data_IF_124659767943
#
_entry.id   IF_124659767943
#
_cell.length_a   1.000
_cell.length_b   1.000
_cell.length_c   1.000
_cell.angle_alpha   90.00
_cell.angle_beta   90.00
_cell.angle_gamma   90.00
#
_symmetry.space_group_name_H-M   'P 1'
#
loop_
_entity.id
_entity.type
_entity.pdbx_description
1 polymer ?
#
# COMPACT_ATOMS: atom_id res chain seq x y z
N UNK A 1 5.89 -38.40 5.73
CA UNK A 1 5.25 -37.28 5.39
C UNK A 1 6.13 -35.99 6.47
N UNK A 2 6.05 -35.18 5.53
CA UNK A 2 6.79 -33.51 6.34
C UNK A 2 5.76 -32.46 6.56
N UNK A 3 5.56 -32.51 8.52
CA UNK A 3 4.91 -31.26 8.60
C UNK A 3 4.70 -30.14 8.14
N UNK A 4 3.61 -29.60 7.92
CA UNK A 4 3.49 -28.66 7.38
C UNK A 4 3.34 -27.51 8.56
N UNK A 5 4.25 -27.49 8.94
CA UNK A 5 3.89 -26.01 9.78
C UNK A 5 3.26 -24.97 9.03
N UNK A 6 1.98 -24.78 10.17
CA UNK A 6 0.71 -23.45 9.56
C UNK A 6 1.99 -21.75 9.98
N UNK A 7 2.03 -21.59 8.76
CA UNK A 7 3.09 -20.20 8.55
C UNK A 7 1.90 -19.02 9.08
N UNK A 8 1.94 -18.41 10.07
CA UNK A 8 1.08 -16.81 10.23
C UNK A 8 1.21 -16.16 9.29
N UNK A 9 0.60 -15.30 8.38
CA UNK A 9 0.58 -14.31 7.61
C UNK A 9 0.76 -13.18 8.33
N UNK A 10 1.49 -11.93 8.25
CA UNK A 10 2.15 -10.62 8.05
C UNK A 10 1.08 -9.85 7.90
N UNK A 11 1.15 -9.22 8.59
CA UNK A 11 0.09 -7.76 8.07
C UNK A 11 0.89 -7.15 7.65
N UNK A 12 0.71 -6.39 6.33
CA UNK A 12 0.84 -5.62 5.75
C UNK A 12 0.08 -4.50 4.86
N UNK A 13 0.31 -3.66 4.09
CA UNK A 13 -0.55 -2.68 3.66
C UNK A 13 1.03 -2.02 2.39
N UNK A 14 -0.49 -1.96 1.26
CA UNK A 14 0.09 -1.07 -0.03
C UNK A 14 -0.72 -0.23 -0.77
N UNK A 15 0.25 0.58 -1.32
CA UNK A 15 -0.44 2.42 -1.33
C UNK A 15 -0.49 2.21 -3.05
N UNK A 16 -1.53 2.62 -3.57
CA UNK A 16 -1.72 3.04 -5.23
C UNK A 16 -2.25 4.13 -5.04
N UNK A 17 -0.93 4.81 -6.25
CA UNK A 17 -0.82 6.12 -6.34
C UNK A 17 -1.61 6.04 -8.29
N UNK A 18 -2.55 6.55 -7.80
CA UNK A 18 -3.09 6.89 -9.23
C UNK A 18 -3.10 8.23 -10.15
N UNK A 19 -2.58 8.50 -11.50
CA UNK A 19 -3.01 10.04 -12.04
C UNK A 19 -3.48 9.25 -13.28
N UNK A 20 -4.62 10.74 -13.68
CA UNK A 20 -4.97 10.21 -15.59
C UNK A 20 -3.89 10.51 -16.38
N UNK A 21 -3.30 9.34 -17.69
CA UNK A 21 -2.77 9.60 -18.60
C UNK A 21 -3.05 10.66 -19.14
N UNK A 22 -2.42 11.67 -19.93
CA UNK A 22 -2.53 13.26 -20.51
C UNK A 22 -3.46 12.96 -21.85
N UNK A 23 -3.25 11.76 -22.11
CA UNK A 23 -3.82 11.46 -23.68
C UNK A 23 -5.21 10.72 -23.65
N UNK A 24 -5.40 9.59 -22.83
CA UNK A 24 -6.99 9.38 -23.25
C UNK A 24 -7.75 9.23 -21.52
N UNK A 25 -6.71 10.07 -20.72
CA UNK A 25 -7.75 10.12 -19.24
C UNK A 25 -7.69 8.43 -18.74
N UNK A 26 -6.66 7.92 -18.78
CA UNK A 26 -6.92 6.23 -18.76
C UNK A 26 -6.12 6.42 -17.51
N UNK A 27 -6.27 5.49 -16.51
CA UNK A 27 -5.33 5.87 -15.02
C UNK A 27 -4.07 5.25 -15.24
N UNK A 28 -3.24 5.59 -14.76
CA UNK A 28 -1.64 5.41 -14.48
C UNK A 28 -1.56 4.96 -13.56
N UNK A 29 -0.89 3.23 -13.32
CA UNK A 29 -0.18 3.90 -11.51
C UNK A 29 1.13 3.74 -11.77
N UNK A 30 1.51 3.94 -10.69
CA UNK A 30 3.23 4.11 -10.17
C UNK A 30 3.26 2.97 -9.11
N UNK A 31 4.33 2.45 -10.02
CA UNK A 31 4.92 0.98 -9.36
C UNK A 31 6.38 1.25 -9.12
N UNK A 32 7.07 0.49 -8.49
CA UNK A 32 8.54 0.55 -7.81
C UNK A 32 8.72 -1.14 -8.36
N UNK A 33 10.38 -1.25 -9.24
CA UNK A 33 11.00 -2.25 -9.49
C UNK A 33 11.97 -2.91 -8.00
N UNK A 34 11.80 -3.80 -7.84
CA UNK A 34 12.36 -3.97 -6.48
C UNK A 34 13.98 -4.42 -6.79
N UNK A 35 15.17 -3.93 -5.77
CA UNK A 35 16.31 -4.44 -5.96
C UNK A 35 16.57 -6.07 -6.31
N UNK A 36 17.50 -6.42 -7.10
CA UNK A 36 17.89 -7.22 -7.60
C UNK A 36 18.22 -8.60 -6.28
N UNK A 37 18.31 -7.69 -4.94
CA UNK A 37 19.22 -8.67 -4.19
C UNK A 37 17.96 -8.81 -3.04
N UNK A 38 16.37 -8.58 -3.04
CA UNK A 38 15.70 -8.52 -2.39
C UNK A 38 15.47 -10.30 -2.08
N UNK A 39 15.27 -10.37 -1.06
CA UNK A 39 15.30 -11.86 -0.65
C UNK A 39 13.85 -12.94 -0.85
N UNK A 40 12.98 -11.46 -1.20
CA UNK A 40 11.88 -12.15 -2.01
C UNK A 40 10.99 -11.11 -3.18
N UNK A 41 10.92 -11.83 -4.32
CA UNK A 41 10.45 -11.66 -5.33
C UNK A 41 11.32 -10.30 -5.79
N UNK A 42 12.38 -10.99 -6.59
CA UNK A 42 13.57 -9.73 -7.02
C UNK A 42 12.99 -9.23 -8.09
N UNK A 43 13.54 -8.11 -8.72
CA UNK A 43 13.45 -7.75 -10.24
C UNK A 43 12.09 -7.28 -10.91
N UNK A 44 11.21 -7.61 -10.22
CA UNK A 44 9.51 -7.21 -10.50
C UNK A 44 8.72 -6.09 -9.97
N UNK A 45 7.80 -5.74 -10.61
CA UNK A 45 6.94 -4.23 -10.22
C UNK A 45 6.71 -4.47 -9.70
N UNK A 46 5.97 -3.86 -8.46
CA UNK A 46 5.36 -3.99 -7.14
C UNK A 46 4.68 -2.68 -6.45
N UNK A 47 3.61 -2.35 -5.84
CA UNK A 47 2.95 -1.43 -5.65
C UNK A 47 3.87 -0.64 -4.28
N UNK A 48 3.98 0.27 -4.03
CA UNK A 48 4.51 0.73 -2.59
C UNK A 48 4.30 0.16 -1.50
N UNK A 49 5.05 -0.24 -0.66
CA UNK A 49 4.02 -0.60 0.77
C UNK A 49 5.37 -1.56 1.54
N UNK A 50 4.52 -2.43 2.86
CA UNK A 50 5.31 -3.04 3.55
C UNK A 50 4.64 -3.63 4.70
N UNK A 51 5.09 -4.13 5.25
CA UNK A 51 4.53 -4.63 6.55
C UNK A 51 4.32 -3.95 7.42
N UNK A 52 3.20 -3.98 8.25
CA UNK A 52 2.90 -3.22 9.78
C UNK A 52 4.36 -3.38 10.53
N UNK A 53 4.51 -1.72 10.88
CA UNK A 53 5.46 -1.81 12.15
C UNK A 53 4.66 -1.21 13.19
N UNK A 54 5.62 -0.94 14.40
CA UNK A 54 4.37 -0.58 15.71
C UNK A 54 4.68 0.71 15.32
N UNK A 55 5.61 1.56 15.03
CA UNK A 55 5.36 2.96 14.98
C UNK A 55 4.18 3.61 13.94
N UNK A 56 3.51 2.78 12.99
CA UNK A 56 2.30 3.16 11.87
C UNK A 56 0.99 2.91 13.47
N UNK A 57 1.16 2.33 15.05
CA UNK A 57 0.50 3.17 15.68
C UNK A 57 0.57 4.65 16.28
N UNK A 58 1.94 5.14 16.41
CA UNK A 58 1.96 6.22 16.73
C UNK A 58 1.84 7.34 15.54
N UNK A 59 1.72 6.78 14.66
CA UNK A 59 1.32 7.42 13.58
C UNK A 59 -0.01 7.98 13.43
N UNK A 60 -0.79 6.72 13.76
CA UNK A 60 -2.57 7.31 14.27
C UNK A 60 -3.05 8.04 15.17
N UNK A 61 -2.14 8.38 15.90
CA UNK A 61 -2.26 9.41 17.67
C UNK A 61 -1.78 10.69 17.27
N UNK A 62 -0.81 10.60 15.94
CA UNK A 62 0.27 12.04 15.72
C UNK A 62 -0.33 12.71 15.40
N UNK A 63 -0.87 14.15 16.10
CA UNK A 63 -1.57 15.06 15.30
C UNK A 63 -1.40 15.65 14.15
N UNK A 64 -1.96 15.81 13.00
CA UNK A 64 -1.61 16.27 11.90
C UNK A 64 -0.90 15.43 10.57
N UNK A 65 -0.58 13.89 11.35
CA UNK A 65 -0.25 13.39 10.22
C UNK A 65 -1.35 12.48 9.95
N UNK A 66 -2.67 11.69 10.62
CA UNK A 66 -3.76 11.49 10.55
C UNK A 66 -5.57 11.95 10.86
N UNK A 67 -5.87 11.85 10.02
CA UNK A 67 -7.43 12.29 10.20
C UNK A 67 -8.37 10.92 10.62
N UNK A 68 -9.40 11.22 11.46
CA UNK A 68 -10.31 10.36 11.41
C UNK A 68 -11.26 10.13 9.84
N UNK A 69 -11.70 8.68 9.43
CA UNK A 69 -12.16 9.02 8.38
C UNK A 69 -13.20 9.50 8.42
N UNK A 70 -13.99 9.48 9.50
CA UNK A 70 -15.28 9.95 9.85
C UNK A 70 -15.38 11.29 9.85
N UNK A 71 -14.41 12.32 9.46
CA UNK A 71 -14.54 13.84 9.36
C UNK A 71 -13.73 14.01 8.14
N UNK A 72 -13.87 13.03 6.88
CA UNK A 72 -13.60 13.73 5.93
C UNK A 72 -14.97 13.09 5.19
N UNK A 73 -15.20 14.13 4.31
CA UNK A 73 -16.65 14.28 2.98
C UNK A 73 -14.82 13.58 2.03
N UNK A 74 -15.87 12.39 1.69
CA UNK A 74 -14.96 11.57 1.19
C UNK A 74 -15.15 11.42 -0.74
N UNK A 75 -14.23 12.33 -1.07
CA UNK A 75 -14.20 12.44 -2.58
C UNK A 75 -13.21 10.96 -2.96
N UNK A 76 -13.38 10.14 -3.35
CA UNK A 76 -12.70 8.72 -3.62
C UNK A 76 -12.17 9.30 -5.23
N UNK A 77 -11.11 8.64 -5.32
CA UNK A 77 -10.27 8.60 -6.72
C UNK A 77 -11.50 7.69 -7.86
N UNK A 78 -11.99 6.45 -7.27
CA UNK A 78 -12.76 5.71 -7.59
C UNK A 78 -14.96 7.26 -8.31
N UNK A 79 -14.78 8.03 -7.44
CA UNK A 79 -16.19 8.66 -7.51
C UNK A 79 -16.83 8.82 -6.41
N UNK A 80 -17.74 9.76 -6.14
CA UNK A 80 -18.45 9.41 -4.87
C UNK A 80 -18.80 7.58 -4.26
N UNK A 81 -18.66 7.31 -3.38
CA UNK A 81 -19.09 6.28 -2.72
C UNK A 81 -20.41 5.71 -2.64
#
# INVERSE_FOLDING_TARGET
>A
MASSSLVTPRLSAAVMLLRPHAGDGRPEVFMVQRHAQSDFVPGVFVFPGGSVSDADREAEVTAGVSVPMASLTPETALGQG
#
